data_IF_169103483992
#
_entry.id   IF_169103483992
#
_cell.length_a   1.000
_cell.length_b   1.000
_cell.length_c   1.000
_cell.angle_alpha   90.00
_cell.angle_beta   90.00
_cell.angle_gamma   90.00
#
_symmetry.space_group_name_H-M   'P 1'
#
loop_
_entity.id
_entity.type
_entity.pdbx_description
1 polymer ?
#
# COMPACT_ATOMS: atom_id res chain seq x y z
N UNK A 1 0.55 20.54 -44.60
CA UNK A 1 0.70 20.29 -42.64
C UNK A 1 1.31 19.53 -42.33
N UNK A 2 2.09 20.18 -41.52
CA UNK A 2 3.04 19.35 -40.74
C UNK A 2 3.28 19.16 -39.17
N UNK A 3 2.50 20.62 -38.72
CA UNK A 3 2.56 20.56 -37.03
C UNK A 3 2.23 19.53 -36.38
N UNK A 4 1.60 18.69 -36.84
CA UNK A 4 0.87 17.33 -36.45
C UNK A 4 2.11 16.06 -35.77
N UNK A 5 3.12 16.54 -36.06
CA UNK A 5 4.19 15.45 -35.79
C UNK A 5 5.17 15.85 -35.03
N UNK A 6 5.70 17.19 -34.91
CA UNK A 6 6.34 17.69 -33.87
C UNK A 6 5.83 17.77 -32.54
N UNK A 7 4.14 17.88 -32.20
CA UNK A 7 3.08 18.23 -31.18
C UNK A 7 3.39 16.74 -30.64
N UNK A 8 3.31 15.50 -31.41
CA UNK A 8 3.43 14.41 -30.88
C UNK A 8 5.00 13.75 -30.50
N UNK A 9 5.97 14.42 -31.31
CA UNK A 9 7.68 13.69 -30.57
C UNK A 9 7.68 14.81 -29.09
N UNK A 10 7.43 15.99 -29.01
CA UNK A 10 7.60 16.63 -27.88
C UNK A 10 6.41 16.03 -26.67
N UNK A 11 5.53 15.63 -26.36
CA UNK A 11 4.69 14.77 -26.24
C UNK A 11 5.28 13.55 -25.42
N UNK A 12 5.98 13.03 -26.25
CA UNK A 12 6.63 11.62 -26.38
C UNK A 12 7.98 12.22 -25.41
N UNK A 13 8.52 12.91 -25.47
CA UNK A 13 9.76 13.74 -24.65
C UNK A 13 9.37 13.59 -23.36
N UNK A 14 8.25 14.49 -23.12
CA UNK A 14 7.73 14.64 -22.11
C UNK A 14 7.24 13.17 -20.93
N UNK A 15 6.67 12.24 -22.36
CA UNK A 15 6.49 11.14 -21.58
C UNK A 15 7.59 10.51 -20.94
N UNK A 16 8.51 10.13 -21.90
CA UNK A 16 10.09 9.68 -21.27
C UNK A 16 10.64 10.31 -20.05
N UNK A 17 10.47 11.36 -20.01
CA UNK A 17 10.60 12.22 -18.54
C UNK A 17 9.95 11.91 -17.23
N UNK A 18 8.33 11.56 -17.92
CA UNK A 18 7.82 11.51 -16.92
C UNK A 18 7.77 9.83 -16.11
N UNK A 19 8.06 9.17 -17.66
CA UNK A 19 7.97 7.98 -17.48
C UNK A 19 8.79 6.97 -16.00
N UNK A 20 10.11 7.71 -15.51
CA UNK A 20 10.53 7.32 -14.44
C UNK A 20 10.03 7.76 -13.35
N UNK A 21 9.80 8.96 -13.08
CA UNK A 21 8.90 9.29 -12.12
C UNK A 21 7.95 8.83 -11.66
N UNK A 22 7.30 8.57 -12.45
CA UNK A 22 5.75 7.51 -12.44
C UNK A 22 6.18 6.17 -11.25
N UNK A 23 7.46 5.27 -12.71
CA UNK A 23 7.71 4.07 -11.93
C UNK A 23 7.99 4.30 -10.62
N UNK A 24 8.80 5.59 -10.16
CA UNK A 24 9.54 5.83 -8.74
C UNK A 24 8.17 5.88 -7.50
N UNK A 25 7.32 6.87 -8.49
CA UNK A 25 6.62 6.80 -7.15
C UNK A 25 5.29 5.67 -6.78
N UNK A 26 5.16 4.66 -7.99
CA UNK A 26 4.45 3.85 -7.79
C UNK A 26 5.54 2.78 -6.96
N UNK A 27 7.07 2.50 -6.77
CA UNK A 27 7.59 2.16 -5.69
C UNK A 27 7.63 2.44 -5.00
N UNK A 28 7.89 3.95 -4.48
CA UNK A 28 7.95 4.25 -3.09
C UNK A 28 5.95 4.58 -2.15
N UNK A 29 5.02 4.26 -3.00
CA UNK A 29 3.39 4.13 -2.33
C UNK A 29 3.73 2.88 -2.12
N UNK A 30 4.53 1.76 -2.50
CA UNK A 30 4.43 0.69 -1.95
C UNK A 30 5.25 0.05 -0.33
N UNK A 31 6.61 1.08 -0.79
CA UNK A 31 7.48 0.87 0.42
C UNK A 31 6.37 1.52 1.44
N UNK A 32 5.97 2.98 1.41
CA UNK A 32 4.98 3.76 2.33
C UNK A 32 4.05 2.54 2.86
N UNK A 33 3.16 2.01 2.32
CA UNK A 33 2.76 1.09 2.93
C UNK A 33 3.07 -0.08 3.50
N UNK A 34 4.00 -0.74 3.14
CA UNK A 34 4.89 -1.45 3.67
C UNK A 34 5.07 -1.28 5.61
N UNK A 35 6.36 0.37 4.98
CA UNK A 35 6.38 0.92 6.54
C UNK A 35 5.13 1.51 7.58
N UNK A 36 4.04 1.92 7.07
CA UNK A 36 2.94 1.64 8.22
C UNK A 36 2.52 0.60 8.45
N UNK A 37 2.26 -0.27 7.62
CA UNK A 37 1.91 -1.47 8.21
C UNK A 37 3.16 -2.29 9.26
N UNK A 38 4.25 -2.23 9.17
CA UNK A 38 5.60 -2.74 9.83
C UNK A 38 5.42 -1.56 10.79
N UNK A 39 4.85 -0.34 11.41
CA UNK A 39 4.99 0.60 12.57
C UNK A 39 3.61 0.44 13.26
N UNK A 40 2.10 0.13 12.58
CA UNK A 40 1.52 -0.25 12.86
C UNK A 40 1.31 -1.37 14.06
N UNK A 41 2.04 -2.49 13.40
CA UNK A 41 2.28 -4.04 13.74
C UNK A 41 3.14 -4.06 14.83
N UNK A 42 4.44 -3.19 14.80
CA UNK A 42 5.45 -2.94 16.38
C UNK A 42 4.61 -2.45 17.02
N UNK A 43 4.10 -0.88 17.20
CA UNK A 43 2.94 -0.58 17.90
C UNK A 43 2.07 -2.09 18.93
N UNK A 44 1.26 -2.33 17.97
CA UNK A 44 0.45 -3.13 18.75
C UNK A 44 0.81 -4.44 19.12
N UNK A 45 2.53 -5.09 18.86
CA UNK A 45 3.09 -5.99 18.70
C UNK A 45 3.83 -5.32 20.73
N UNK A 46 3.91 -4.83 20.60
CA UNK A 46 4.62 -4.05 21.95
C UNK A 46 3.73 -3.64 22.68
N UNK A 47 2.39 -2.90 22.55
CA UNK A 47 1.20 -2.89 23.44
C UNK A 47 1.16 -4.14 23.92
N UNK A 48 0.56 -5.03 23.37
CA UNK A 48 0.60 -6.30 23.88
C UNK A 48 1.50 -6.93 24.76
N UNK A 49 3.04 -7.35 24.25
CA UNK A 49 3.94 -7.19 25.25
C UNK A 49 3.60 -6.69 26.58
N UNK A 50 3.81 -5.14 26.63
CA UNK A 50 3.67 -4.25 27.91
C UNK A 50 2.09 -5.03 28.58
N UNK A 51 1.49 -5.59 27.67
CA UNK A 51 -0.21 -6.08 28.34
C UNK A 51 0.51 -7.10 29.59
N UNK A 52 1.07 -8.06 28.29
CA UNK A 52 1.51 -9.23 29.37
C UNK A 52 2.64 -9.27 30.37
N UNK A 53 3.60 -8.52 30.10
CA UNK A 53 4.37 -7.99 31.31
C UNK A 53 4.57 -7.67 32.28
N UNK A 54 3.20 -6.79 32.09
CA UNK A 54 3.33 -5.83 33.72
C UNK A 54 2.11 -6.54 34.05
N UNK A 55 2.80 -6.77 35.85
CA UNK A 55 1.72 -7.33 36.41
C UNK A 55 0.76 -6.84 36.88
N UNK A 56 -0.66 -7.26 36.48
CA UNK A 56 -2.20 -6.39 37.11
C UNK A 56 -2.49 -6.69 38.57
N UNK A 57 -2.06 -6.03 39.40
CA UNK A 57 -2.84 -6.37 40.49
C UNK A 57 -3.15 -4.70 41.06
N UNK A 58 -4.79 -4.39 40.95
CA UNK A 58 -5.76 -4.54 40.55
C UNK A 58 -6.13 -4.90 39.17
N UNK A 59 -7.54 -5.61 38.73
CA UNK A 59 -8.08 -5.50 37.58
C UNK A 59 -8.22 -4.47 37.40
N UNK A 60 -8.10 -3.83 35.72
CA UNK A 60 -8.41 -2.59 35.27
C UNK A 60 -9.39 -2.13 35.56
N UNK A 61 -10.05 -0.86 36.35
CA UNK A 61 -11.45 -0.39 36.25
C UNK A 61 -12.01 -0.54 34.89
N UNK A 62 -13.29 -0.26 34.81
CA UNK A 62 -14.17 -0.53 33.53
C UNK A 62 -13.74 0.65 32.83
N UNK A 63 -13.62 1.65 33.09
CA UNK A 63 -13.69 2.77 32.35
C UNK A 63 -11.89 2.90 31.36
N UNK A 64 -11.17 2.12 32.47
CA UNK A 64 -9.38 2.30 31.82
C UNK A 64 -9.30 1.14 31.07
N UNK A 65 -10.01 0.15 30.94
CA UNK A 65 -10.51 -0.74 29.54
C UNK A 65 -11.20 -0.52 28.43
N UNK A 66 -12.27 0.51 28.97
CA UNK A 66 -13.06 0.78 27.73
C UNK A 66 -12.26 2.00 26.81
N UNK A 67 -11.41 2.95 27.61
CA UNK A 67 -10.58 3.52 27.22
C UNK A 67 -9.12 2.93 26.24
N UNK A 68 -8.77 1.94 26.24
CA UNK A 68 -7.78 1.36 26.01
C UNK A 68 -8.38 0.79 24.69
N UNK A 69 -9.18 -0.49 25.09
CA UNK A 69 -10.26 -0.98 23.90
C UNK A 69 -10.42 0.14 22.45
N UNK A 70 -11.18 1.62 23.02
CA UNK A 70 -11.23 2.18 22.12
C UNK A 70 -10.25 2.98 21.66
N UNK A 71 -8.98 3.47 21.88
CA UNK A 71 -7.93 3.76 21.63
C UNK A 71 -7.38 2.72 20.61
N UNK A 72 -7.48 1.74 20.76
CA UNK A 72 -6.65 0.28 20.05
C UNK A 72 -7.52 0.29 18.96
N UNK A 73 -8.82 0.11 18.97
CA UNK A 73 -9.91 0.04 18.44
C UNK A 73 -10.28 1.77 17.13
N UNK A 74 -9.36 2.82 17.90
CA UNK A 74 -8.99 3.80 16.96
C UNK A 74 -7.98 4.20 16.06
N UNK A 75 -6.57 3.59 16.71
CA UNK A 75 -5.90 3.14 16.09
C UNK A 75 -5.49 2.38 15.12
N UNK A 76 -6.41 1.31 15.18
CA UNK A 76 -6.40 -0.13 13.94
C UNK A 76 -7.03 0.62 12.77
N UNK A 77 -8.62 1.55 13.11
CA UNK A 77 -9.21 2.05 11.54
C UNK A 77 -8.48 2.88 11.36
N UNK A 78 -7.70 3.79 11.94
CA UNK A 78 -6.65 5.45 11.24
C UNK A 78 -6.20 4.21 10.72
N UNK A 79 -5.55 3.32 10.71
CA UNK A 79 -3.91 2.73 9.66
C UNK A 79 -4.94 2.13 8.84
N UNK A 80 -6.00 1.26 8.94
CA UNK A 80 -6.80 0.44 8.24
C UNK A 80 -7.22 1.43 6.95
N UNK A 81 -7.46 2.73 7.32
CA UNK A 81 -8.32 4.09 6.30
C UNK A 81 -6.61 4.46 5.73
N UNK A 82 -5.69 4.86 5.85
CA UNK A 82 -4.37 4.83 5.64
C UNK A 82 -3.88 3.93 4.53
N UNK A 83 -3.90 3.09 5.17
CA UNK A 83 -3.51 1.75 4.07
C UNK A 83 -4.30 1.63 2.49
N UNK A 84 -5.12 1.94 3.15
CA UNK A 84 -7.03 1.64 2.05
C UNK A 84 -6.64 3.32 1.21
N UNK A 85 -6.09 4.27 1.89
CA UNK A 85 -6.05 5.57 0.75
C UNK A 85 -4.54 5.56 -0.21
N UNK A 86 -3.76 4.56 0.48
CA UNK A 86 -2.55 4.32 -0.30
C UNK A 86 -2.44 3.20 -1.13
N UNK A 87 -3.46 2.25 -0.68
CA UNK A 87 -4.10 1.55 -2.48
C UNK A 87 -4.53 2.07 -3.56
N UNK A 88 -5.59 3.15 -3.20
CA UNK A 88 -6.10 3.79 -3.91
C UNK A 88 -5.37 4.72 -4.58
N UNK A 89 -4.64 5.35 -4.14
CA UNK A 89 -3.20 6.40 -4.74
C UNK A 89 -2.24 5.12 -5.82
N UNK A 90 -1.76 4.05 -4.99
CA UNK A 90 -1.02 2.96 -5.87
C UNK A 90 -1.42 2.72 -7.43
N UNK A 91 -2.52 2.61 -7.03
CA UNK A 91 -3.86 1.67 -7.85
C UNK A 91 -3.98 2.97 -9.39
N UNK A 92 -3.81 4.06 -9.20
CA UNK A 92 -4.16 5.35 -10.04
C UNK A 92 -2.68 5.37 -10.95
N UNK A 93 -1.65 5.45 -9.96
CA UNK A 93 -0.16 5.99 -10.67
C UNK A 93 -0.13 4.79 -11.11
N UNK A 94 -0.29 3.27 -11.22
CA UNK A 94 -0.48 2.31 -11.62
C UNK A 94 -0.78 2.20 -12.99
N UNK A 95 -2.52 2.78 -12.97
CA UNK A 95 -3.01 3.19 -14.08
C UNK A 95 -2.27 4.12 -15.04
N UNK A 96 -2.18 5.15 -14.49
CA UNK A 96 -1.17 6.09 -15.17
C UNK A 96 0.31 5.58 -16.18
N UNK A 97 0.69 4.94 -15.24
CA UNK A 97 2.17 4.32 -15.58
C UNK A 97 1.52 3.09 -17.15
N UNK A 98 0.68 2.70 -16.73
CA UNK A 98 0.18 1.57 -17.99
C UNK A 98 -0.12 2.42 -19.24
N UNK A 99 -0.71 3.27 -19.23
CA UNK A 99 -1.20 4.29 -20.23
C UNK A 99 0.17 4.98 -20.97
N UNK A 100 0.51 5.61 -19.89
CA UNK A 100 2.20 6.13 -20.43
C UNK A 100 2.77 5.10 -21.45
N UNK A 101 2.56 3.68 -20.92
CA UNK A 101 3.61 2.66 -21.46
C UNK A 101 3.05 1.92 -22.55
N UNK A 102 1.81 2.07 -22.67
CA UNK A 102 0.69 2.03 -23.60
C UNK A 102 1.30 2.50 -25.13
N UNK A 103 1.28 4.03 -25.05
CA UNK A 103 1.28 5.37 -25.68
C UNK A 103 3.13 5.30 -25.69
N UNK A 104 4.01 5.03 -25.54
CA UNK A 104 5.38 4.93 -25.61
C UNK A 104 5.72 3.28 -26.87
N UNK A 105 4.69 2.84 -26.68
CA UNK A 105 4.46 1.38 -27.57
C UNK A 105 5.71 0.16 -26.66
N UNK A 106 5.63 0.36 -25.71
CA UNK A 106 6.60 -0.35 -24.81
C UNK A 106 5.99 -1.97 -24.60
N UNK A 107 4.54 -2.32 -25.40
CA UNK A 107 3.75 -3.63 -25.14
C UNK A 107 4.03 -4.13 -26.71
N UNK A 108 4.23 -2.96 -27.71
CA UNK A 108 3.72 -3.66 -29.23
C UNK A 108 5.73 -4.24 -29.50
N UNK A 109 5.71 -5.25 -30.31
CA UNK A 109 6.42 -6.21 -30.94
C UNK A 109 7.03 -5.21 -31.67
N UNK A 110 8.83 -5.20 -31.69
CA UNK A 110 9.65 -4.67 -33.13
C UNK A 110 9.80 -3.49 -32.59
N UNK A 111 9.10 -3.03 -32.18
CA UNK A 111 9.86 -1.33 -31.73
C UNK A 111 10.64 -1.22 -30.88
N UNK A 112 10.95 -1.59 -29.68
CA UNK A 112 12.25 -1.69 -29.18
C UNK A 112 13.32 -3.36 -29.07
N UNK A 113 12.92 -4.25 -29.60
CA UNK A 113 13.56 -5.42 -30.01
C UNK A 113 13.02 -6.34 -31.16
N UNK A 114 13.24 -7.29 -31.67
CA UNK A 114 13.71 -7.79 -32.72
C UNK A 114 12.54 -8.92 -32.61
N UNK A 115 11.21 -8.97 -33.00
CA UNK A 115 10.58 -10.21 -32.56
C UNK A 115 9.56 -10.05 -31.23
N UNK A 116 10.19 -9.36 -30.24
CA UNK A 116 9.63 -9.54 -28.94
C UNK A 116 9.43 -7.92 -28.24
N UNK A 117 8.27 -8.00 -27.55
CA UNK A 117 7.92 -6.70 -27.03
C UNK A 117 8.76 -6.64 -26.14
N UNK A 118 9.29 -5.08 -25.50
CA UNK A 118 9.80 -4.55 -24.22
C UNK A 118 8.58 -5.61 -22.69
N UNK A 119 7.93 -5.23 -22.91
CA UNK A 119 7.31 -5.74 -21.38
C UNK A 119 5.80 -6.65 -21.86
N UNK A 120 5.44 -7.71 -21.50
CA UNK A 120 4.84 -9.03 -22.09
C UNK A 120 3.31 -7.90 -21.40
N UNK A 121 2.46 -8.73 -22.46
CA UNK A 121 0.91 -7.95 -22.43
C UNK A 121 0.25 -8.57 -20.78
N UNK A 122 0.15 -9.15 -19.99
CA UNK A 122 0.11 -9.90 -19.08
C UNK A 122 0.27 -9.12 -17.46
N UNK A 123 1.70 -8.06 -17.76
CA UNK A 123 1.95 -6.77 -17.13
C UNK A 123 0.66 -5.97 -16.72
N UNK A 124 -0.13 -5.87 -18.09
CA UNK A 124 -0.73 -4.16 -17.90
C UNK A 124 -2.08 -4.96 -16.82
N UNK A 125 -1.90 -6.23 -16.70
CA UNK A 125 -3.22 -6.61 -15.83
C UNK A 125 -3.11 -7.52 -14.53
N UNK A 126 -1.34 -7.80 -14.40
CA UNK A 126 -1.25 -8.70 -13.32
C UNK A 126 -1.09 -7.91 -11.60
N UNK A 127 -1.08 -6.40 -11.50
CA UNK A 127 -1.20 -5.79 -10.70
C UNK A 127 -2.56 -5.85 -9.99
N UNK A 128 -3.72 -6.63 -10.57
CA UNK A 128 -5.03 -6.58 -10.11
C UNK A 128 -5.51 -7.68 -9.21
N UNK A 129 -4.49 -8.74 -9.50
CA UNK A 129 -4.34 -9.56 -8.42
C UNK A 129 -3.37 -9.61 -7.45
N UNK A 130 -3.26 -7.80 -6.83
CA UNK A 130 -2.30 -8.23 -5.48
C UNK A 130 -3.02 -8.16 -4.65
N UNK A 131 -2.42 -9.43 -3.84
CA UNK A 131 -3.26 -9.61 -2.28
C UNK A 131 -2.47 -8.68 -1.24
N UNK A 132 -1.39 -8.23 -1.36
CA UNK A 132 -0.62 -7.76 -0.24
C UNK A 132 -1.30 -6.95 0.54
N UNK A 133 -2.57 -6.21 0.25
CA UNK A 133 -3.20 -5.05 0.82
C UNK A 133 -4.19 -6.38 2.11
N UNK A 134 -4.48 -7.07 1.57
CA UNK A 134 -5.26 -8.38 2.02
C UNK A 134 -4.20 -8.88 3.22
N UNK A 135 -3.57 -9.12 2.75
CA UNK A 135 -2.24 -9.11 4.23
C UNK A 135 -2.10 -8.18 5.23
N UNK A 136 -1.88 -6.97 4.44
CA UNK A 136 -1.48 -6.34 5.90
C UNK A 136 -2.85 -5.56 6.43
N UNK A 137 -4.00 -5.90 6.27
CA UNK A 137 -5.46 -5.80 6.83
C UNK A 137 -5.97 -7.18 7.72
N UNK A 138 -5.54 -8.20 7.16
CA UNK A 138 -5.31 -9.09 7.92
C UNK A 138 -4.63 -9.31 9.02
N UNK A 139 -3.36 -9.12 9.38
CA UNK A 139 -2.28 -9.01 10.06
C UNK A 139 -2.92 -8.00 11.41
N UNK A 140 -3.37 -6.69 10.62
CA UNK A 140 -3.62 -5.57 11.68
C UNK A 140 -4.76 -6.18 12.82
N UNK A 141 -6.24 -6.91 11.90
CA UNK A 141 -7.06 -7.02 12.68
C UNK A 141 -6.59 -8.05 13.44
N UNK A 142 -6.17 -9.21 12.83
CA UNK A 142 -6.02 -10.17 14.04
C UNK A 142 -4.74 -9.31 15.21
N UNK A 143 -3.83 -8.94 14.96
CA UNK A 143 -3.10 -7.98 16.23
C UNK A 143 -4.17 -7.24 16.85
N UNK A 144 -4.67 -6.31 16.22
CA UNK A 144 -5.77 -5.45 17.15
C UNK A 144 -7.35 -6.49 17.88
N UNK A 145 -7.41 -7.39 17.74
CA UNK A 145 -8.57 -8.70 17.96
C UNK A 145 -7.08 -9.62 19.55
N UNK A 146 -6.32 -9.83 19.40
CA UNK A 146 -5.13 -10.21 20.37
C UNK A 146 -4.89 -8.89 21.64
N UNK A 147 -4.87 -7.72 20.70
CA UNK A 147 -4.85 -7.00 21.73
C UNK A 147 -5.71 -6.86 22.84
N UNK A 148 -7.17 -6.33 22.25
CA UNK A 148 -8.50 -6.54 22.72
C UNK A 148 -8.83 -7.80 23.97
N UNK A 149 -8.30 -8.94 23.12
CA UNK A 149 -8.67 -10.24 24.07
C UNK A 149 -7.51 -10.09 25.38
N UNK A 150 -6.34 -9.34 25.35
CA UNK A 150 -5.39 -9.39 26.27
C UNK A 150 -5.67 -8.25 27.53
N UNK A 151 -6.42 -7.24 26.80
CA UNK A 151 -6.97 -6.14 27.72
C UNK A 151 -8.31 -6.60 28.56
N UNK A 152 -9.26 -7.82 27.88
CA UNK A 152 -10.30 -8.19 28.90
C UNK A 152 -9.82 -9.52 29.17
N UNK A 153 -9.02 -10.55 29.29
CA UNK A 153 -8.30 -11.67 29.97
C UNK A 153 -7.50 -10.94 31.17
N UNK A 154 -7.20 -10.08 31.43
CA UNK A 154 -6.52 -9.43 32.96
C UNK A 154 -7.11 -9.55 33.75
N UNK A 155 -6.00 -10.32 34.55
CA UNK A 155 -6.73 -10.78 35.85
C UNK A 155 -7.49 -9.38 37.18
#
# INVERSE_FOLDING_TARGET
MPEVHGLREEQLEVLKILYPWYKEEVFRRREQMMRLTAFASAFLVLLLITMLAVPSNPRPHFTVALFAISGVALFSAIFTYLILQQRNRHRLAKQALIEIERVLGLYEEGLYSVGKALYPEDWQTAWLGDRSVTVYLTVLATLTVLVIAAVLARP
#
